data_IF_490251330134
#
_entry.id   IF_490251330134
#
_cell.length_a   1.000
_cell.length_b   1.000
_cell.length_c   1.000
_cell.angle_alpha   90.00
_cell.angle_beta   90.00
_cell.angle_gamma   90.00
#
_symmetry.space_group_name_H-M   'P 1'
#
loop_
_entity.id
_entity.type
_entity.pdbx_description
1 polymer ?
#
# COMPACT_ATOMS: atom_id res chain seq x y z
N UNK A 1 32.89 11.98 4.80
CA UNK A 1 31.85 11.93 5.51
C UNK A 1 30.71 12.17 4.99
N UNK A 2 30.96 13.51 4.23
CA UNK A 2 29.41 13.83 3.81
C UNK A 2 29.06 12.68 2.53
N UNK A 3 29.75 11.99 1.85
CA UNK A 3 29.51 11.18 0.83
C UNK A 3 28.71 9.62 1.73
N UNK A 4 28.72 9.64 3.00
CA UNK A 4 28.46 8.16 3.23
C UNK A 4 27.07 8.83 4.16
N UNK A 5 26.76 9.90 4.61
CA UNK A 5 25.90 10.10 4.74
C UNK A 5 24.85 10.83 3.61
N UNK A 6 25.19 11.05 2.60
CA UNK A 6 24.25 10.80 1.06
C UNK A 6 23.54 9.61 0.58
N UNK A 7 24.73 8.28 1.11
CA UNK A 7 23.99 7.19 0.38
C UNK A 7 23.08 7.08 1.81
N UNK A 8 23.13 7.26 2.62
CA UNK A 8 21.67 6.50 3.72
C UNK A 8 20.61 8.41 4.10
N UNK A 9 20.95 8.93 3.05
CA UNK A 9 20.03 10.25 2.63
C UNK A 9 18.48 9.18 1.82
N UNK A 10 17.65 9.85 2.69
CA UNK A 10 16.24 8.95 2.73
C UNK A 10 16.03 9.55 1.41
N UNK A 11 15.89 10.16 0.39
CA UNK A 11 15.84 10.24 -1.22
C UNK A 11 16.70 9.17 -1.90
N UNK A 12 17.50 8.21 -1.39
CA UNK A 12 17.84 7.04 -2.45
C UNK A 12 17.58 5.74 -2.19
N UNK A 13 16.49 6.27 -0.95
CA UNK A 13 15.87 4.93 -0.37
C UNK A 13 14.12 5.21 -1.77
N UNK A 14 14.42 4.79 -3.08
CA UNK A 14 13.90 4.64 -4.09
C UNK A 14 13.32 2.89 -3.74
N UNK A 15 12.10 3.36 -3.56
CA UNK A 15 11.45 1.80 -2.61
C UNK A 15 11.02 1.40 -4.29
N UNK A 16 11.81 0.44 -5.23
CA UNK A 16 12.09 -0.53 -6.21
C UNK A 16 10.41 -1.35 -5.70
N UNK A 17 9.89 -2.01 -6.68
CA UNK A 17 9.01 -2.89 -7.22
C UNK A 17 9.21 -3.85 -6.04
N UNK A 18 10.86 -4.39 -6.09
CA UNK A 18 11.00 -5.44 -5.69
C UNK A 18 10.86 -5.30 -4.14
N UNK A 19 10.80 -4.32 -3.72
CA UNK A 19 10.77 -3.68 -1.89
C UNK A 19 9.13 -3.90 -1.71
N UNK A 20 7.96 -3.90 -2.36
CA UNK A 20 6.92 -3.61 -2.41
C UNK A 20 6.00 -5.15 -2.45
N UNK A 21 6.99 -5.80 -3.30
CA UNK A 21 6.84 -7.01 -3.92
C UNK A 21 7.50 -8.15 -2.61
N UNK A 22 8.08 -8.07 -1.96
CA UNK A 22 8.68 -8.36 -0.43
C UNK A 22 8.14 -8.00 0.61
N UNK A 23 7.19 -7.03 0.92
CA UNK A 23 6.44 -6.28 1.53
C UNK A 23 5.28 -7.26 1.48
N UNK A 24 4.49 -7.37 0.42
CA UNK A 24 3.46 -7.56 0.15
C UNK A 24 3.29 -9.41 0.85
N UNK A 25 4.22 -10.03 -0.39
CA UNK A 25 5.22 -11.52 0.93
C UNK A 25 4.78 -11.81 1.98
N UNK A 26 5.85 -11.26 2.70
CA UNK A 26 6.01 -10.77 4.19
C UNK A 26 4.38 -10.32 4.83
N UNK A 27 3.12 -9.68 4.22
CA UNK A 27 2.17 -9.28 4.58
C UNK A 27 1.41 -10.48 4.50
N UNK A 28 1.26 -11.26 3.48
CA UNK A 28 0.97 -12.69 3.24
C UNK A 28 0.97 -13.43 4.03
N UNK A 29 2.36 -13.65 4.54
CA UNK A 29 3.11 -14.97 5.56
C UNK A 29 2.44 -14.78 6.91
N UNK A 30 2.40 -13.17 7.31
CA UNK A 30 1.50 -12.77 8.16
C UNK A 30 0.73 -12.88 8.85
N UNK A 31 -0.30 -13.12 7.44
CA UNK A 31 -2.16 -12.47 7.31
C UNK A 31 -2.22 -14.69 7.75
N UNK A 32 -1.88 -15.43 7.20
CA UNK A 32 -1.43 -16.53 7.32
C UNK A 32 -0.93 -16.73 8.71
N UNK A 33 -0.23 -16.54 9.68
CA UNK A 33 -0.07 -16.84 10.37
C UNK A 33 -1.06 -16.22 11.61
N UNK A 34 -1.64 -15.84 11.29
CA UNK A 34 -2.48 -14.38 12.41
C UNK A 34 -3.96 -15.73 12.11
N UNK A 35 -4.48 -16.41 10.80
CA UNK A 35 -5.52 -16.90 10.66
C UNK A 35 -5.59 -18.50 11.17
N UNK A 36 -4.41 -18.89 11.05
CA UNK A 36 -3.91 -19.91 11.62
C UNK A 36 -3.83 -19.78 13.84
N UNK A 37 -3.72 -18.83 13.85
CA UNK A 37 -3.54 -18.44 16.01
C UNK A 37 -5.04 -18.32 15.72
N UNK A 38 -5.67 -17.93 15.43
CA UNK A 38 -7.34 -17.68 15.14
C UNK A 38 -8.14 -18.96 15.31
N UNK A 39 -7.47 -20.01 14.54
CA UNK A 39 -8.03 -21.52 14.33
C UNK A 39 -7.66 -22.21 15.59
N UNK A 40 -6.68 -21.82 15.97
CA UNK A 40 -6.04 -22.33 17.70
C UNK A 40 -6.83 -22.49 18.29
N UNK A 41 -7.01 -21.18 18.22
CA UNK A 41 -8.25 -20.66 19.96
C UNK A 41 -9.57 -21.64 19.68
N UNK A 42 -9.79 -21.34 21.63
CA UNK A 42 -11.00 -22.07 21.43
C UNK A 42 -12.10 -20.98 21.84
N UNK A 43 -12.12 -20.53 20.17
CA UNK A 43 -13.50 -19.90 20.33
C UNK A 43 -14.70 -20.88 19.32
N UNK A 44 -15.91 -20.21 20.10
CA UNK A 44 -17.12 -20.70 19.17
C UNK A 44 -17.17 -19.93 17.63
N UNK A 45 -17.40 -21.12 17.06
CA UNK A 45 -17.94 -21.34 15.37
C UNK A 45 -17.93 -19.62 15.10
N UNK A 46 -18.64 -19.09 15.78
CA UNK A 46 -19.81 -17.42 15.40
C UNK A 46 -18.43 -16.43 15.66
N UNK A 47 -17.86 -16.63 16.49
CA UNK A 47 -16.62 -15.58 16.86
C UNK A 47 -15.89 -15.82 16.42
N UNK A 48 -15.01 -17.00 15.87
CA UNK A 48 -14.22 -17.41 15.01
C UNK A 48 -14.10 -16.82 13.96
N UNK A 49 -15.32 -17.15 12.84
CA UNK A 49 -15.51 -16.35 11.54
C UNK A 49 -15.50 -14.66 11.85
N UNK A 50 -15.79 -13.88 12.75
CA UNK A 50 -16.48 -12.68 12.83
C UNK A 50 -14.40 -12.42 13.00
N UNK A 51 -13.81 -13.31 13.65
CA UNK A 51 -12.25 -12.29 13.84
C UNK A 51 -11.54 -12.52 12.53
N UNK A 52 -11.67 -13.60 12.08
CA UNK A 52 -11.27 -14.45 10.71
C UNK A 52 -11.95 -13.05 9.67
N UNK A 53 -13.69 -12.94 10.14
CA UNK A 53 -13.49 -11.81 8.58
C UNK A 53 -12.67 -10.15 9.23
N UNK A 54 -12.67 -9.81 10.05
CA UNK A 54 -12.48 -8.38 10.48
C UNK A 54 -11.03 -8.55 10.43
N UNK A 55 -9.95 -9.60 10.68
CA UNK A 55 -8.53 -9.51 9.80
C UNK A 55 -8.58 -9.46 8.87
N UNK A 56 -9.05 -10.24 7.35
CA UNK A 56 -8.98 -10.03 6.30
C UNK A 56 -9.57 -8.77 5.62
N UNK A 57 -10.60 -8.05 6.31
CA UNK A 57 -10.77 -7.11 5.78
C UNK A 57 -9.89 -5.40 6.40
N UNK A 58 -9.01 -5.56 7.22
CA UNK A 58 -8.22 -4.76 7.54
C UNK A 58 -6.86 -4.29 6.40
N UNK A 59 -6.73 -5.41 5.83
CA UNK A 59 -5.94 -5.11 4.73
C UNK A 59 -6.58 -4.05 3.64
N UNK A 60 -7.59 -4.60 2.92
CA UNK A 60 -8.67 -3.67 2.15
C UNK A 60 -8.67 -2.12 2.59
N UNK A 61 -8.84 -2.46 3.81
CA UNK A 61 -9.49 -0.60 4.26
C UNK A 61 -7.94 0.10 4.54
N UNK A 62 -6.74 -0.20 4.18
CA UNK A 62 -5.73 0.19 4.50
C UNK A 62 -5.23 0.75 2.50
N UNK A 63 -6.13 0.31 1.76
CA UNK A 63 -5.67 0.61 0.30
C UNK A 63 -6.86 1.46 -0.16
N UNK A 64 -7.75 1.34 0.36
CA UNK A 64 -9.15 2.15 -0.16
C UNK A 64 -8.85 3.95 0.20
N UNK A 65 -8.32 4.23 0.71
CA UNK A 65 -7.80 5.27 1.29
C UNK A 65 -6.63 5.95 -0.06
N UNK A 66 -5.85 5.50 -0.42
CA UNK A 66 -5.07 5.11 -1.64
C UNK A 66 -5.40 5.13 -2.90
N UNK A 67 -6.32 4.50 -3.15
CA UNK A 67 -7.10 4.37 -4.26
C UNK A 67 -8.22 5.21 -4.42
N UNK A 68 -8.26 6.14 -3.22
CA UNK A 68 -9.48 7.37 -3.51
C UNK A 68 -8.43 8.32 -3.67
N UNK A 69 -6.99 8.35 -3.66
CA UNK A 69 -6.31 9.71 -3.73
C UNK A 69 -5.68 9.41 -5.48
N UNK A 70 -5.47 7.89 -5.70
CA UNK A 70 -5.18 8.04 -7.16
C UNK A 70 -5.98 7.94 -7.69
N UNK A 71 -7.11 7.89 -7.89
CA UNK A 71 -8.11 8.01 -8.76
C UNK A 71 -8.20 9.60 -8.47
N UNK A 72 -8.67 10.26 -7.87
CA UNK A 72 -8.36 11.94 -8.21
C UNK A 72 -7.49 12.22 -8.62
N UNK A 73 -6.14 11.77 -8.35
CA UNK A 73 -4.78 12.18 -9.09
C UNK A 73 -4.93 11.77 -10.71
N UNK A 74 -5.41 10.64 -10.94
CA UNK A 74 -5.28 10.30 -12.44
C UNK A 74 -6.69 10.85 -13.05
N UNK A 75 -7.71 11.07 -12.20
CA UNK A 75 -8.63 11.88 -12.97
C UNK A 75 -8.66 13.44 -13.27
N UNK A 76 -7.63 14.04 -12.39
CA UNK A 76 -6.70 15.53 -12.66
C UNK A 76 -5.70 15.60 -13.63
N UNK A 77 -4.91 14.14 -13.47
CA UNK A 77 -3.81 14.36 -14.67
C UNK A 77 -4.29 14.43 -16.12
N UNK A 78 -5.67 13.50 -16.53
CA UNK A 78 -6.08 13.38 -17.24
C UNK A 78 -6.25 14.98 -18.03
N UNK A 79 -7.08 15.92 -17.30
CA UNK A 79 -7.45 17.44 -17.42
C UNK A 79 -5.93 18.53 -17.89
N UNK A 80 -4.75 17.90 -17.67
CA UNK A 80 -3.51 18.44 -17.91
C UNK A 80 -3.47 17.80 -19.52
N UNK A 81 -3.47 16.77 -19.66
CA UNK A 81 -3.62 16.27 -21.07
C UNK A 81 -4.00 17.14 -22.21
N UNK A 82 -5.35 17.79 -21.68
CA UNK A 82 -5.61 18.43 -22.92
C UNK A 82 -5.68 20.32 -22.85
N UNK A 83 -4.58 20.27 -21.77
CA UNK A 83 -4.27 21.71 -22.14
C UNK A 83 -3.01 21.88 -22.94
N UNK A 84 -4.12 22.63 -24.10
CA UNK A 84 -3.39 23.26 -25.33
C UNK A 84 -1.95 23.91 -24.54
N UNK A 85 -0.68 24.04 -25.64
CA UNK A 85 0.75 24.37 -24.96
C UNK A 85 -0.02 26.14 -25.34
N UNK A 86 0.33 26.91 -24.38
CA UNK A 86 -0.07 28.67 -24.01
C UNK A 86 1.16 28.93 -25.16
N UNK A 87 1.13 28.89 -26.56
CA UNK A 87 1.79 29.43 -27.67
C UNK A 87 2.64 30.75 -27.00
N UNK A 88 3.91 30.31 -26.93
CA UNK A 88 4.82 31.10 -26.43
C UNK A 88 5.04 32.90 -27.74
N UNK A 89 3.99 33.96 -27.45
CA UNK A 89 4.46 35.01 -28.68
C UNK A 89 5.83 35.32 -27.96
N UNK A 90 6.79 35.60 -29.05
CA UNK A 90 7.96 35.85 -29.31
C UNK A 90 7.83 37.46 -28.47
#
# INVERSE_FOLDING_TARGET
MKDILQRFSVDSAKLTGQIYSIAVLLYLIMLGCVIWSINQQPFDRKRRSLWTMLVIMFGPFAILPYLAIAWKNAATGSLSFWRKPKRVQR
#
